data_IF_410205280630
#
_entry.id   IF_410205280630
#
_cell.length_a   1.000
_cell.length_b   1.000
_cell.length_c   1.000
_cell.angle_alpha   90.00
_cell.angle_beta   90.00
_cell.angle_gamma   90.00
#
_symmetry.space_group_name_H-M   'P 1'
#
loop_
_entity.id
_entity.type
_entity.pdbx_description
1 polymer ?
#
# COMPACT_ATOMS: atom_id res chain seq x y z
N UNK A 1 -0.49 13.60 -10.76
CA UNK A 1 -0.91 14.27 -9.56
C UNK A 1 -2.33 13.41 -9.00
N UNK A 2 -2.43 13.47 -7.42
CA UNK A 2 -3.34 12.59 -7.09
C UNK A 2 -4.17 13.53 -6.82
N UNK A 3 -5.78 13.92 -7.03
CA UNK A 3 -7.01 14.43 -6.45
C UNK A 3 -7.03 13.85 -4.54
N UNK A 4 -7.26 12.69 -4.06
CA UNK A 4 -7.39 12.35 -2.40
C UNK A 4 -6.77 11.06 -2.38
N UNK A 5 -6.38 11.07 -1.82
CA UNK A 5 -5.68 9.30 -0.95
C UNK A 5 -6.41 9.12 0.13
N UNK A 6 -7.37 8.55 0.15
CA UNK A 6 -7.66 7.61 2.00
C UNK A 6 -6.59 5.74 2.29
N UNK A 7 -6.19 6.34 3.73
CA UNK A 7 -5.53 5.30 3.92
C UNK A 7 -6.50 4.86 5.05
N UNK A 8 -7.54 3.06 5.05
CA UNK A 8 -7.80 2.62 5.93
C UNK A 8 -7.24 2.06 6.72
N UNK A 9 -8.03 1.58 7.71
CA UNK A 9 -7.86 0.24 8.25
C UNK A 9 -6.04 0.63 9.21
N UNK A 10 -5.63 1.68 9.19
CA UNK A 10 -4.15 2.02 9.73
C UNK A 10 -4.13 2.09 10.99
N UNK A 11 -3.25 1.05 11.20
CA UNK A 11 -3.28 0.31 12.82
C UNK A 11 -2.13 2.14 13.45
N UNK A 12 -2.17 2.05 14.65
CA UNK A 12 -1.47 3.28 15.11
C UNK A 12 -0.27 3.54 15.43
N UNK A 13 0.68 2.51 14.61
CA UNK A 13 1.96 2.35 14.30
C UNK A 13 1.89 3.40 13.17
N UNK A 14 1.36 2.96 12.04
CA UNK A 14 1.21 3.65 10.66
C UNK A 14 1.45 5.20 10.82
N UNK A 15 0.80 5.63 12.07
CA UNK A 15 0.58 7.32 12.17
C UNK A 15 2.31 7.98 12.09
N UNK A 16 3.36 6.86 12.89
CA UNK A 16 4.42 7.00 13.12
C UNK A 16 5.21 7.07 12.12
N UNK A 17 5.11 6.14 11.08
CA UNK A 17 5.54 5.52 9.84
C UNK A 17 5.39 7.00 8.94
N UNK A 18 3.72 7.19 9.08
CA UNK A 18 3.41 8.79 8.24
C UNK A 18 4.00 9.70 8.47
N UNK A 19 4.82 10.23 9.70
CA UNK A 19 5.68 10.89 9.94
C UNK A 19 6.45 11.38 9.08
N UNK A 20 7.46 10.05 8.94
CA UNK A 20 8.92 9.79 8.37
C UNK A 20 8.82 9.83 6.83
N UNK A 21 7.48 9.64 6.04
CA UNK A 21 7.43 9.58 4.73
C UNK A 21 6.99 10.84 4.46
N UNK A 22 5.92 11.85 5.24
CA UNK A 22 5.51 12.99 5.09
C UNK A 22 6.90 14.02 4.88
N UNK A 23 8.13 13.90 5.02
CA UNK A 23 9.34 14.77 4.88
C UNK A 23 9.71 14.55 3.64
N UNK A 24 10.03 13.39 2.38
CA UNK A 24 9.80 13.16 1.47
C UNK A 24 9.08 13.42 0.66
N UNK A 25 7.52 14.10 0.85
CA UNK A 25 6.42 14.55 -0.26
C UNK A 25 6.35 16.05 0.04
N UNK A 26 5.95 16.72 -0.95
CA UNK A 26 5.26 17.73 -1.50
C UNK A 26 4.22 17.87 -0.42
N UNK A 27 4.20 19.40 -0.10
CA UNK A 27 3.26 19.76 1.03
C UNK A 27 1.79 19.53 0.59
N UNK A 28 2.03 20.11 -0.62
CA UNK A 28 0.16 20.21 -1.63
C UNK A 28 -0.13 18.25 -1.40
N UNK A 29 0.60 17.52 -2.01
CA UNK A 29 0.48 15.79 -1.72
C UNK A 29 -0.07 15.82 -0.45
N UNK A 30 0.97 15.47 0.14
CA UNK A 30 0.41 15.86 2.14
C UNK A 30 -1.09 16.26 2.50
N UNK A 31 -1.12 17.03 1.94
CA UNK A 31 -3.19 17.52 2.31
C UNK A 31 -3.55 16.94 2.02
N UNK A 32 -3.67 16.22 1.05
CA UNK A 32 -4.66 14.80 -0.33
C UNK A 32 -4.75 14.13 0.69
N UNK A 33 -3.65 13.23 1.29
CA UNK A 33 -3.75 12.18 2.38
C UNK A 33 -4.36 11.85 3.73
N UNK A 34 -5.39 11.17 3.73
CA UNK A 34 -5.97 11.13 5.42
C UNK A 34 -5.95 9.87 5.42
N UNK A 35 -5.32 9.71 6.49
CA UNK A 35 -5.13 8.19 7.20
C UNK A 35 -6.22 8.20 8.54
N UNK A 36 -7.19 7.40 8.46
CA UNK A 36 -8.24 6.31 9.33
C UNK A 36 -8.10 5.38 9.97
N UNK A 37 -8.19 5.60 10.99
CA UNK A 37 -7.63 4.29 12.27
C UNK A 37 -8.87 3.40 11.76
N UNK A 38 -9.67 2.36 12.27
CA UNK A 38 -10.31 1.10 13.12
C UNK A 38 -11.81 2.09 13.46
N UNK A 39 -10.98 3.20 14.60
CA UNK A 39 -11.84 3.76 15.35
C UNK A 39 -13.26 4.81 14.24
N UNK A 40 -11.94 5.15 13.06
CA UNK A 40 -12.00 6.49 12.76
C UNK A 40 -13.52 6.13 11.29
N UNK A 41 -13.58 4.91 11.41
CA UNK A 41 -14.43 4.50 10.17
C UNK A 41 -15.64 5.06 9.49
N UNK A 42 -16.73 5.93 10.56
CA UNK A 42 -17.73 6.59 10.42
C UNK A 42 -17.49 8.12 9.65
N UNK A 43 -16.08 8.36 9.96
CA UNK A 43 -15.81 9.55 9.23
C UNK A 43 -15.31 9.59 7.92
N UNK A 44 -14.85 8.71 8.06
CA UNK A 44 -14.30 7.94 6.70
C UNK A 44 -15.42 7.83 5.83
N UNK A 45 -16.20 6.99 5.89
CA UNK A 45 -17.60 6.91 4.93
C UNK A 45 -18.45 8.07 5.05
N UNK A 46 -18.32 8.92 5.88
CA UNK A 46 -18.76 10.36 5.81
C UNK A 46 -17.98 11.32 4.65
N UNK A 47 -16.59 10.80 4.83
CA UNK A 47 -15.85 11.76 3.54
C UNK A 47 -15.75 11.21 2.10
N UNK A 48 -16.06 9.62 2.41
CA UNK A 48 -16.25 8.57 0.78
C UNK A 48 -17.45 9.30 0.25
N UNK A 49 -18.47 8.89 0.92
CA UNK A 49 -19.90 9.13 0.32
C UNK A 49 -19.96 10.70 -0.22
N UNK A 50 -19.38 11.39 0.52
CA UNK A 50 -19.45 12.66 -0.05
C UNK A 50 -18.53 12.88 -1.60
N UNK A 51 -17.79 11.84 -1.85
CA UNK A 51 -16.91 12.17 -3.46
C UNK A 51 -17.22 11.15 -4.42
N UNK A 52 -17.69 9.52 -3.69
CA UNK A 52 -18.18 8.63 -5.05
C UNK A 52 -19.62 8.31 -4.28
N UNK A 53 -20.48 7.72 -5.31
CA UNK A 53 -21.80 7.06 -5.26
C UNK A 53 -21.70 5.17 -4.21
N UNK A 54 -21.92 4.83 -3.14
CA UNK A 54 -21.92 3.90 -2.83
C UNK A 54 -22.01 2.45 -4.20
N UNK A 55 -22.59 2.50 -5.53
CA UNK A 55 -22.40 1.60 -6.43
C UNK A 55 -21.18 1.75 -7.12
N UNK A 56 -20.55 2.57 -6.77
CA UNK A 56 -19.38 2.92 -7.25
C UNK A 56 -18.24 1.90 -6.58
N UNK A 57 -18.86 1.41 -5.10
CA UNK A 57 -17.33 1.25 -4.34
C UNK A 57 -17.52 -0.28 -4.14
N UNK A 58 -16.99 -1.37 -4.33
CA UNK A 58 -17.08 -2.68 -4.39
C UNK A 58 -17.40 -2.97 -2.59
N UNK A 59 -18.08 -4.17 -2.25
CA UNK A 59 -19.06 -4.35 -0.81
C UNK A 59 -17.72 -4.70 0.00
N UNK A 60 -16.29 -4.94 -0.29
CA UNK A 60 -14.94 -5.45 0.63
C UNK A 60 -14.64 -3.99 1.57
N UNK A 61 -14.65 -3.02 0.60
CA UNK A 61 -14.26 -1.51 1.13
C UNK A 61 -15.85 -0.74 1.80
N UNK A 62 -17.36 -1.48 1.95
CA UNK A 62 -18.17 -0.92 2.66
C UNK A 62 -19.06 -0.23 1.09
N UNK A 63 -19.21 -0.28 0.25
CA UNK A 63 -19.77 0.05 -1.08
C UNK A 63 -21.13 -1.08 -0.97
N UNK A 64 -21.85 -0.34 -2.11
CA UNK A 64 -22.75 -1.52 -2.94
C UNK A 64 -22.74 -2.03 -4.73
N UNK A 65 -21.41 -2.09 -4.63
CA UNK A 65 -21.01 -1.75 -6.40
C UNK A 65 -21.26 -3.36 -6.80
N UNK A 66 -21.40 -4.08 -7.39
CA UNK A 66 -21.54 -5.46 -7.75
C UNK A 66 -20.34 -5.78 -8.23
N UNK A 67 -19.34 -5.01 -8.91
CA UNK A 67 -17.89 -5.46 -9.63
C UNK A 67 -16.86 -5.78 -9.09
N UNK A 68 -16.13 -6.81 -9.48
CA UNK A 68 -14.83 -7.18 -9.18
C UNK A 68 -13.54 -6.04 -9.11
N UNK A 69 -12.73 -6.07 -7.90
CA UNK A 69 -11.68 -5.62 -8.45
C UNK A 69 -10.61 -6.15 -8.93
N UNK A 70 -9.97 -5.80 -10.38
CA UNK A 70 -9.11 -6.09 -11.19
C UNK A 70 -7.47 -5.47 -10.46
N UNK A 71 -6.89 -6.60 -10.81
CA UNK A 71 -5.31 -6.30 -10.15
C UNK A 71 -4.81 -5.71 -11.55
N UNK A 72 -4.97 -4.59 -11.28
CA UNK A 72 -3.97 -3.77 -12.93
C UNK A 72 -3.86 -4.60 -14.07
N UNK A 73 -2.74 -5.22 -14.51
CA UNK A 73 -2.56 -5.27 -16.06
C UNK A 73 -2.11 -7.33 -15.69
N UNK A 74 -2.59 -7.74 -14.27
CA UNK A 74 -2.56 -9.37 -14.14
C UNK A 74 -3.58 -9.80 -14.59
N UNK A 75 -3.28 -10.64 -15.41
CA UNK A 75 -4.04 -11.68 -16.05
C UNK A 75 -4.68 -12.40 -15.27
N UNK A 76 -5.89 -12.42 -16.13
CA UNK A 76 -7.16 -13.01 -15.12
C UNK A 76 -7.24 -14.43 -14.32
N UNK A 77 -6.49 -15.61 -14.92
CA UNK A 77 -6.09 -16.70 -15.14
C UNK A 77 -5.05 -17.26 -13.85
N UNK A 78 -4.67 -15.92 -12.84
CA UNK A 78 -3.59 -16.13 -11.75
C UNK A 78 -4.40 -15.96 -10.55
N UNK A 79 -4.67 -16.97 -9.86
CA UNK A 79 -4.91 -16.57 -8.95
C UNK A 79 -4.32 -16.46 -7.51
N UNK A 80 -4.93 -15.25 -7.20
CA UNK A 80 -3.93 -14.40 -6.00
C UNK A 80 -4.37 -15.08 -4.39
N UNK A 81 -3.28 -16.16 -4.07
CA UNK A 81 -3.59 -16.68 -2.77
C UNK A 81 -2.63 -15.79 -1.52
N UNK A 82 -3.71 -14.62 -1.28
CA UNK A 82 -3.13 -13.66 0.31
C UNK A 82 -2.94 -14.29 0.92
N UNK A 83 -2.79 -15.34 1.26
CA UNK A 83 -2.76 -16.63 2.49
C UNK A 83 -0.37 -17.41 2.34
N UNK A 84 -0.70 -16.68 1.08
CA UNK A 84 0.75 -17.04 0.99
C UNK A 84 1.40 -16.24 1.25
N UNK A 85 2.90 -16.51 1.85
CA UNK A 85 4.03 -15.41 1.56
C UNK A 85 4.45 -15.30 0.30
N UNK A 86 4.98 -14.23 -0.56
CA UNK A 86 5.40 -14.24 -1.94
C UNK A 86 6.80 -14.80 -2.15
N UNK A 87 6.71 -15.83 -2.75
CA UNK A 87 8.55 -16.86 -2.56
C UNK A 87 9.38 -16.53 -3.61
N UNK A 88 9.36 -14.63 -3.26
CA UNK A 88 10.42 -14.25 -3.91
C UNK A 88 11.75 -14.56 -2.67
N UNK A 89 12.80 -15.16 -3.10
CA UNK A 89 14.00 -15.51 -2.41
C UNK A 89 15.19 -14.41 -3.15
N UNK A 90 15.69 -13.65 -2.57
CA UNK A 90 16.50 -12.58 -2.85
C UNK A 90 17.91 -13.89 -3.96
N UNK A 91 18.02 -13.37 -4.76
CA UNK A 91 19.21 -14.04 -5.80
C UNK A 91 20.47 -14.02 -4.20
N UNK A 92 20.90 -14.96 -3.98
CA UNK A 92 22.81 -14.71 -3.12
C UNK A 92 23.68 -14.40 -3.93
N UNK A 93 23.84 -13.27 -3.63
CA UNK A 93 25.02 -12.70 -4.44
C UNK A 93 26.34 -13.47 -3.84
N UNK A 94 26.87 -14.14 -4.20
CA UNK A 94 27.86 -14.59 -4.16
C UNK A 94 29.38 -13.59 -4.00
N UNK A 95 29.66 -13.22 -3.15
CA UNK A 95 30.48 -12.63 -2.90
C UNK A 95 31.74 -13.23 -2.89
N UNK A 96 32.44 -13.07 -4.49
CA UNK A 96 33.92 -13.56 -4.12
C UNK A 96 34.62 -13.10 -3.24
N UNK A 97 35.08 -13.76 -2.21
CA UNK A 97 36.25 -12.79 -1.53
C UNK A 97 37.49 -13.12 -2.36
N UNK A 98 37.83 -12.47 -3.31
CA UNK A 98 39.22 -11.63 -4.35
C UNK A 98 40.03 -11.35 -3.34
N UNK A 99 40.05 -10.97 -2.10
CA UNK A 99 40.90 -9.88 -1.50
C UNK A 99 41.67 -11.13 -0.38
N UNK A 100 42.31 -12.28 -0.81
CA UNK A 100 43.83 -12.89 -0.10
C UNK A 100 44.36 -13.46 -1.17
N UNK A 101 45.09 -12.51 -1.84
CA UNK A 101 46.55 -13.67 -2.29
C UNK A 101 47.62 -12.48 -2.99
N UNK A 102 47.69 -11.22 -2.25
CA UNK A 102 49.00 -10.56 -2.12
C UNK A 102 49.39 -10.58 -0.86
N UNK A 103 50.28 -11.55 -0.43
CA UNK A 103 51.71 -11.37 0.83
C UNK A 103 52.21 -12.82 0.84
N UNK A 104 53.64 -12.18 0.08
CA UNK A 104 54.81 -13.31 0.67
C UNK A 104 54.92 -14.69 0.14
N UNK A 105 56.04 -15.08 -0.48
CA UNK A 105 57.03 -14.63 -0.35
C UNK A 105 58.39 -14.67 -1.88
#
# INVERSE_FOLDING_TARGET
MAYKVFVINAPSVFKNCWKIVKTFMEPVTVEKVKVFGTADSKEFFKELNAIASPNMIPPSFGGTGTFTIRLSDVPQEYMINLSKSYPYQLPQFQIKDDAKKNSKT
#
